data_IF_430059818871
#
_entry.id   IF_430059818871
#
_cell.length_a   1.000
_cell.length_b   1.000
_cell.length_c   1.000
_cell.angle_alpha   90.00
_cell.angle_beta   90.00
_cell.angle_gamma   90.00
#
_symmetry.space_group_name_H-M   'P 1'
#
loop_
_entity.id
_entity.type
_entity.pdbx_description
1 polymer ?
#
# COMPACT_ATOMS: atom_id res chain seq x y z
N UNK A 1 27.02 -24.03 -12.70
CA UNK A 1 25.68 -23.95 -13.18
C UNK A 1 24.45 -23.99 -12.33
N UNK A 2 23.49 -23.72 -11.98
CA UNK A 2 23.41 -23.94 -10.20
C UNK A 2 21.70 -24.25 -11.10
N UNK A 3 20.93 -25.03 -10.93
CA UNK A 3 19.56 -25.59 -11.25
C UNK A 3 18.57 -24.78 -10.65
N UNK A 4 17.75 -23.78 -11.03
CA UNK A 4 16.50 -23.20 -10.64
C UNK A 4 15.33 -24.42 -10.96
N UNK A 5 14.88 -25.13 -9.64
CA UNK A 5 13.83 -25.98 -9.85
C UNK A 5 11.93 -24.58 -10.13
N UNK A 6 11.76 -24.77 -10.95
CA UNK A 6 10.44 -24.08 -11.30
C UNK A 6 9.64 -25.39 -10.97
N UNK A 7 8.66 -25.10 -10.00
CA UNK A 7 7.73 -25.95 -9.75
C UNK A 7 6.17 -25.10 -9.97
N UNK A 8 5.27 -25.61 -11.40
CA UNK A 8 4.02 -24.89 -10.87
C UNK A 8 3.22 -26.00 -10.45
N UNK A 9 2.46 -25.97 -10.19
CA UNK A 9 1.63 -26.48 -9.92
C UNK A 9 0.09 -25.87 -9.94
N UNK A 10 -0.51 -25.93 -11.01
CA UNK A 10 -1.80 -25.62 -11.21
C UNK A 10 -2.87 -26.97 -10.65
N UNK A 11 -3.65 -26.02 -9.91
CA UNK A 11 -5.05 -26.53 -9.08
C UNK A 11 -6.32 -26.13 -9.54
N UNK A 12 -6.95 -26.35 -10.54
CA UNK A 12 -8.47 -25.92 -10.79
C UNK A 12 -9.48 -26.65 -9.66
N UNK A 13 -10.11 -25.42 -8.85
CA UNK A 13 -11.23 -26.44 -7.85
C UNK A 13 -12.23 -25.60 -8.80
N UNK A 14 -13.13 -25.80 -9.44
CA UNK A 14 -14.50 -25.22 -9.73
C UNK A 14 -15.36 -26.43 -8.32
N UNK A 15 -15.75 -25.00 -7.86
CA UNK A 15 -17.27 -25.77 -6.92
C UNK A 15 -18.76 -24.55 -7.23
N UNK A 16 -19.47 -25.58 -7.84
CA UNK A 16 -21.00 -25.10 -8.25
C UNK A 16 -21.33 -25.63 -7.02
N UNK A 17 -22.48 -24.69 -6.30
CA UNK A 17 -23.99 -25.14 -5.89
C UNK A 17 -24.79 -23.90 -6.05
N UNK A 18 -26.40 -24.12 -6.29
CA UNK A 18 -27.08 -22.97 -6.67
C UNK A 18 -27.71 -22.33 -5.37
N UNK A 19 -28.12 -20.99 -5.27
CA UNK A 19 -29.91 -20.46 -4.60
C UNK A 19 -30.48 -20.08 -5.42
N UNK A 20 -31.48 -20.79 -5.12
CA UNK A 20 -33.23 -20.12 -6.32
C UNK A 20 -33.99 -18.79 -5.06
N UNK A 21 -33.88 -18.23 -5.94
CA UNK A 21 -35.33 -17.29 -5.65
C UNK A 21 -36.40 -16.82 -6.64
N UNK A 22 -37.57 -16.43 -6.81
CA UNK A 22 -38.34 -16.46 -8.00
C UNK A 22 -38.87 -15.34 -7.68
N UNK A 23 -39.34 -14.50 -8.47
CA UNK A 23 -40.53 -13.38 -8.55
C UNK A 23 -40.05 -11.87 -8.82
N UNK A 24 -40.59 -10.92 -9.06
CA UNK A 24 -41.38 -10.48 -9.72
C UNK A 24 -41.98 -8.70 -9.86
N UNK A 25 -42.44 -8.95 -11.15
CA UNK A 25 -42.81 -7.53 -11.39
C UNK A 25 -42.28 -5.77 -10.97
N UNK A 26 -42.63 -4.94 -12.41
CA UNK A 26 -42.12 -3.80 -12.46
C UNK A 26 -43.37 -3.09 -11.35
N UNK A 27 -42.75 -1.89 -10.78
CA UNK A 27 -43.59 -0.10 -10.98
C UNK A 27 -42.57 0.67 -10.50
N UNK A 28 -42.47 2.01 -11.05
CA UNK A 28 -42.26 2.78 -10.39
C UNK A 28 -42.77 3.71 -9.24
N UNK A 29 -42.17 4.76 -8.33
CA UNK A 29 -42.42 5.53 -8.36
C UNK A 29 -41.20 6.05 -7.40
N UNK A 30 -41.22 7.87 -7.05
CA UNK A 30 -41.15 8.57 -6.35
C UNK A 30 -41.40 8.79 -5.17
N UNK A 31 -40.72 8.88 -4.01
CA UNK A 31 -41.01 9.62 -2.84
C UNK A 31 -39.33 9.54 -1.97
N UNK A 32 -39.70 10.88 -1.70
CA UNK A 32 -38.37 11.56 -0.35
C UNK A 32 -39.24 11.24 1.27
N UNK A 33 -38.29 11.37 2.32
CA UNK A 33 -38.46 11.94 3.84
C UNK A 33 -37.08 11.13 3.95
N UNK A 34 -36.32 11.65 4.50
CA UNK A 34 -36.07 12.19 6.04
C UNK A 34 -36.00 11.56 7.13
N UNK A 35 -35.08 11.88 7.91
CA UNK A 35 -34.21 11.12 8.83
C UNK A 35 -33.52 10.03 9.56
N UNK A 36 -32.47 10.52 9.68
CA UNK A 36 -31.65 10.77 10.86
C UNK A 36 -30.76 9.87 11.83
N UNK A 37 -29.83 9.59 11.81
CA UNK A 37 -28.72 9.43 13.36
C UNK A 37 -29.27 7.26 13.12
N UNK A 38 -27.76 7.03 13.75
CA UNK A 38 -26.92 5.83 13.96
C UNK A 38 -25.43 5.82 14.20
N UNK A 39 -24.68 6.26 15.32
CA UNK A 39 -23.99 5.66 16.41
C UNK A 39 -23.13 5.00 15.20
N UNK A 40 -21.81 5.36 15.26
CA UNK A 40 -20.70 4.75 16.39
C UNK A 40 -20.74 3.51 16.45
N UNK A 41 -19.84 3.19 15.92
CA UNK A 41 -18.71 2.24 16.60
C UNK A 41 -17.39 1.96 16.03
N UNK A 42 -16.50 2.71 15.89
CA UNK A 42 -15.08 2.70 15.61
C UNK A 42 -14.39 1.03 16.46
N UNK A 43 -14.96 -0.06 15.43
CA UNK A 43 -13.66 -1.19 15.61
C UNK A 43 -12.18 -0.83 15.87
N UNK A 44 -11.48 -0.28 16.92
CA UNK A 44 -10.06 -0.88 16.60
C UNK A 44 -10.18 -1.79 16.84
N UNK A 45 -9.30 -3.01 16.09
CA UNK A 45 -8.73 -3.81 15.85
C UNK A 45 -7.26 -3.36 16.23
N UNK A 46 -7.34 -4.16 17.55
CA UNK A 46 -6.10 -4.36 18.24
C UNK A 46 -5.18 -5.23 17.06
N UNK A 47 -4.06 -5.24 16.57
CA UNK A 47 -3.42 -5.97 16.14
C UNK A 47 -2.51 -6.31 17.09
N UNK A 48 -2.38 -7.38 17.69
CA UNK A 48 -1.38 -8.14 18.42
C UNK A 48 0.33 -7.45 17.98
N UNK A 49 1.10 -6.84 18.40
CA UNK A 49 2.55 -6.57 18.25
C UNK A 49 3.18 -8.08 18.90
N UNK A 50 2.89 -8.91 17.59
CA UNK A 50 3.79 -10.21 17.81
C UNK A 50 5.33 -9.84 17.39
N UNK A 51 5.87 -9.99 18.60
CA UNK A 51 7.71 -9.68 18.18
C UNK A 51 8.29 -11.24 18.17
N UNK A 52 7.81 -11.67 17.06
CA UNK A 52 8.87 -12.82 16.58
C UNK A 52 10.07 -11.64 15.27
N UNK A 53 10.75 -12.75 16.18
CA UNK A 53 12.25 -11.60 15.72
C UNK A 53 11.93 -11.99 14.18
N UNK A 54 11.40 -11.25 13.08
CA UNK A 54 11.89 -11.63 11.51
C UNK A 54 12.49 -12.23 10.93
N UNK A 55 12.58 -13.48 10.93
CA UNK A 55 14.03 -14.58 10.37
C UNK A 55 14.15 -13.57 8.73
N UNK A 56 13.27 -12.78 8.23
CA UNK A 56 13.28 -11.79 6.76
C UNK A 56 12.76 -10.69 7.12
N UNK A 57 13.01 -9.35 6.88
CA UNK A 57 11.79 -8.44 6.34
C UNK A 57 11.21 -7.92 5.00
N UNK A 58 9.94 -8.12 5.27
CA UNK A 58 8.92 -7.40 4.92
C UNK A 58 8.21 -6.52 4.60
N UNK A 59 8.62 -6.04 3.36
CA UNK A 59 7.54 -4.44 3.33
C UNK A 59 6.93 -4.59 1.93
N UNK A 60 5.41 -5.03 2.08
CA UNK A 60 4.04 -4.73 1.61
C UNK A 60 3.84 -3.15 1.54
N UNK A 61 4.41 -2.60 0.28
CA UNK A 61 4.06 -1.51 -0.56
C UNK A 61 3.22 -0.77 -1.45
N UNK A 62 2.08 -0.09 -0.87
CA UNK A 62 0.58 -0.08 -1.50
C UNK A 62 0.89 1.40 -1.87
N UNK A 63 0.73 1.41 -3.31
CA UNK A 63 0.92 2.62 -4.04
C UNK A 63 -0.73 3.36 -3.93
N UNK A 64 -0.81 4.77 -2.99
CA UNK A 64 -2.11 5.10 -2.47
C UNK A 64 -1.82 6.70 -3.10
N UNK A 65 -0.89 7.08 -4.29
CA UNK A 65 -0.44 8.18 -4.65
C UNK A 65 -1.18 8.66 -5.71
N UNK A 66 -2.59 7.91 -5.84
CA UNK A 66 -3.13 8.57 -6.76
C UNK A 66 -2.76 8.65 -8.31
N UNK A 67 -1.33 8.51 -8.64
CA UNK A 67 -0.95 8.18 -10.10
C UNK A 67 -0.20 6.28 -9.92
N UNK A 68 0.21 6.69 -11.48
CA UNK A 68 1.50 5.15 -10.98
C UNK A 68 2.72 5.70 -10.51
N UNK A 69 3.20 4.72 -9.93
CA UNK A 69 4.73 4.58 -9.55
C UNK A 69 5.60 4.35 -10.63
N UNK A 70 6.44 5.03 -11.26
CA UNK A 70 7.36 5.05 -12.37
C UNK A 70 8.53 4.84 -11.86
N UNK A 71 9.08 4.43 -10.56
CA UNK A 71 10.30 4.19 -10.09
C UNK A 71 9.84 3.91 -8.78
N UNK A 72 10.27 2.75 -8.11
CA UNK A 72 10.08 2.05 -6.68
C UNK A 72 11.80 1.75 -6.58
N UNK A 73 12.42 2.23 -5.60
CA UNK A 73 13.87 1.30 -4.84
C UNK A 73 13.57 1.24 -3.30
N UNK A 74 14.35 0.13 -2.94
CA UNK A 74 14.52 -0.11 -2.04
C UNK A 74 16.30 -0.45 -1.64
N UNK A 75 16.56 0.28 -0.64
CA UNK A 75 18.63 0.71 -0.75
C UNK A 75 18.93 0.66 0.56
N UNK A 76 20.15 0.49 1.19
CA UNK A 76 20.37 0.57 2.35
C UNK A 76 20.78 1.75 2.79
N UNK A 77 20.66 2.33 3.82
CA UNK A 77 20.75 4.00 3.74
C UNK A 77 22.50 4.56 3.81
N UNK A 78 22.78 5.09 3.09
CA UNK A 78 23.93 5.76 3.31
C UNK A 78 24.45 4.85 1.76
N UNK A 79 23.77 3.64 0.97
CA UNK A 79 24.35 3.79 0.22
C UNK A 79 24.44 4.09 -1.08
N UNK A 80 25.05 4.79 -2.44
CA UNK A 80 25.11 5.45 -3.45
C UNK A 80 24.41 4.03 -4.71
N UNK A 81 24.27 2.82 -4.48
CA UNK A 81 23.31 2.44 -4.76
C UNK A 81 22.38 1.89 -4.71
N UNK A 82 21.35 1.84 -5.56
CA UNK A 82 19.52 1.92 -5.63
C UNK A 82 19.21 0.71 -5.83
N UNK A 83 19.87 -0.09 -6.78
CA UNK A 83 19.37 -1.07 -7.23
C UNK A 83 18.50 -1.37 -8.21
N UNK A 84 17.69 -2.31 -8.49
CA UNK A 84 16.96 -2.40 -9.81
C UNK A 84 15.44 -1.78 -9.36
N UNK A 85 14.62 -1.06 -10.23
CA UNK A 85 13.34 -0.87 -10.03
C UNK A 85 12.24 -1.80 -10.01
N UNK A 86 11.80 -1.56 -8.70
CA UNK A 86 10.76 -3.20 -8.00
C UNK A 86 9.54 -2.35 -8.48
N UNK A 87 9.26 -0.73 -9.16
CA UNK A 87 7.95 -0.81 -9.88
C UNK A 87 7.67 -1.46 -10.99
N UNK A 88 8.17 -2.47 -11.71
CA UNK A 88 8.30 -2.76 -12.93
C UNK A 88 8.47 -1.62 -14.44
N UNK A 89 8.72 -2.37 -15.55
CA UNK A 89 8.48 -1.62 -16.74
C UNK A 89 7.18 -1.08 -16.55
N UNK A 90 6.15 -1.41 -16.17
CA UNK A 90 4.67 -0.57 -16.52
C UNK A 90 4.89 0.36 -15.40
N UNK A 91 5.72 0.30 -14.53
CA UNK A 91 5.62 0.64 -13.24
C UNK A 91 4.40 0.55 -12.17
N UNK A 92 3.77 0.68 -10.55
CA UNK A 92 2.90 0.61 -9.93
C UNK A 92 1.86 1.09 -10.23
N UNK A 93 0.80 0.05 -10.64
CA UNK A 93 -0.32 1.64 -10.72
C UNK A 93 -1.31 1.82 -9.35
N UNK A 94 -2.04 2.68 -9.54
CA UNK A 94 -2.83 3.20 -7.81
C UNK A 94 -3.89 1.95 -7.41
N UNK A 95 -3.55 1.89 -6.37
CA UNK A 95 -4.12 0.50 -5.97
C UNK A 95 -3.34 -0.65 -5.57
N UNK A 96 -2.37 -0.68 -6.71
CA UNK A 96 -1.50 -2.31 -6.19
C UNK A 96 -0.77 -1.69 -5.19
N UNK A 97 0.28 -3.22 -5.12
CA UNK A 97 0.97 -3.16 -4.18
C UNK A 97 1.94 -4.14 -4.55
N UNK A 98 3.42 -4.41 -3.94
CA UNK A 98 4.45 -5.57 -4.56
C UNK A 98 4.85 -5.29 -3.01
N UNK A 99 4.99 -6.78 -2.73
CA UNK A 99 5.87 -7.47 -1.33
C UNK A 99 7.37 -6.93 -1.88
N UNK A 100 7.81 -6.55 -0.81
CA UNK A 100 9.47 -6.49 -0.89
C UNK A 100 10.10 -7.30 0.11
N UNK A 101 10.89 -8.52 0.19
CA UNK A 101 11.51 -9.67 0.81
C UNK A 101 13.00 -9.17 0.95
N UNK A 102 13.53 -8.65 2.47
CA UNK A 102 15.06 -8.87 2.67
C UNK A 102 15.31 -9.58 3.51
N UNK A 103 16.55 -10.73 3.09
CA UNK A 103 17.20 -11.58 3.99
C UNK A 103 18.27 -11.06 4.38
N UNK A 104 18.88 -10.66 5.73
CA UNK A 104 20.40 -10.52 5.77
C UNK A 104 20.33 -11.16 7.36
N UNK A 105 21.50 -11.44 7.51
CA UNK A 105 22.20 -12.20 8.73
C UNK A 105 21.38 -11.69 9.83
N UNK A 106 21.00 -12.55 10.96
CA UNK A 106 19.78 -11.91 12.28
C UNK A 106 21.20 -10.53 13.34
N UNK A 107 22.19 -11.48 12.93
CA UNK A 107 23.63 -10.73 14.17
C UNK A 107 23.34 -9.03 13.25
N UNK A 108 23.10 -8.78 12.47
CA UNK A 108 23.13 -7.56 11.07
C UNK A 108 22.06 -6.97 11.59
N UNK A 109 21.12 -7.50 11.49
CA UNK A 109 19.32 -6.64 11.19
C UNK A 109 19.04 -5.20 12.02
N UNK A 110 19.80 -5.56 13.22
CA UNK A 110 19.86 -4.03 14.17
C UNK A 110 20.00 -2.95 13.28
N UNK A 111 21.64 -2.85 13.30
CA UNK A 111 22.25 -2.50 12.03
C UNK A 111 22.03 -1.98 10.61
N UNK A 112 20.87 -2.33 10.17
CA UNK A 112 20.96 -2.60 9.38
C UNK A 112 19.33 -1.07 8.80
N UNK A 113 19.70 0.06 8.12
CA UNK A 113 18.61 0.81 7.86
C UNK A 113 17.80 0.94 6.59
N UNK A 114 16.96 1.16 6.22
CA UNK A 114 16.61 0.91 4.93
C UNK A 114 15.92 2.43 4.40
N UNK A 115 16.25 2.73 2.94
CA UNK A 115 15.36 3.89 2.28
C UNK A 115 14.35 3.53 1.16
N UNK A 116 13.42 3.69 1.72
CA UNK A 116 12.50 3.64 0.50
C UNK A 116 12.36 4.97 -0.61
N UNK A 117 12.48 4.29 -1.88
CA UNK A 117 12.33 6.05 -2.71
C UNK A 117 11.40 5.60 -3.96
N UNK A 118 10.35 6.70 -3.68
CA UNK A 118 9.19 6.17 -5.30
C UNK A 118 9.17 7.40 -5.38
N UNK A 119 9.25 7.58 -7.32
CA UNK A 119 8.85 8.09 -8.24
C UNK A 119 7.91 8.31 -9.31
N UNK A 120 7.09 9.27 -8.63
CA UNK A 120 5.71 8.77 -9.92
C UNK A 120 5.50 9.47 -11.17
N UNK A 121 4.62 8.87 -12.18
CA UNK A 121 4.61 9.39 -13.55
C UNK A 121 5.11 11.06 -13.55
N UNK A 122 4.23 11.66 -12.56
CA UNK A 122 4.03 13.06 -12.75
C UNK A 122 5.88 13.76 -12.32
N UNK A 123 7.03 13.03 -12.42
CA UNK A 123 8.49 13.11 -11.99
C UNK A 123 8.34 13.48 -10.50
N UNK A 124 7.24 13.50 -9.35
CA UNK A 124 7.55 13.65 -7.85
C UNK A 124 8.49 12.59 -7.19
N UNK A 125 9.55 13.06 -7.03
CA UNK A 125 10.11 11.69 -6.03
C UNK A 125 9.54 12.08 -4.60
N UNK A 126 9.74 11.46 -3.71
CA UNK A 126 9.34 10.95 -2.47
C UNK A 126 10.39 9.76 -1.90
N UNK A 127 10.84 10.27 -0.69
CA UNK A 127 11.40 8.86 -0.02
C UNK A 127 10.95 8.59 1.45
N UNK A 128 10.84 7.60 1.86
CA UNK A 128 10.89 6.96 3.42
C UNK A 128 12.28 6.66 4.27
N UNK A 129 12.63 7.18 4.77
CA UNK A 129 13.76 7.54 5.30
C UNK A 129 13.51 6.52 7.06
N UNK A 130 14.44 5.69 7.54
CA UNK A 130 14.34 5.35 8.23
C UNK A 130 13.68 3.93 8.27
N UNK A 131 13.41 2.97 7.40
CA UNK A 131 13.18 1.23 7.47
C UNK A 131 13.79 0.84 8.40
N UNK A 132 13.10 -0.25 9.02
CA UNK A 132 14.21 -1.29 9.90
C UNK A 132 13.60 -2.44 9.33
N UNK A 133 14.80 -3.17 9.81
CA UNK A 133 14.32 -4.80 9.46
C UNK A 133 13.16 -5.26 10.34
N UNK A 134 11.64 -5.28 9.19
CA UNK A 134 10.34 -5.36 10.27
C UNK A 134 9.76 -6.36 8.91
N UNK A 135 8.28 -7.00 9.56
CA UNK A 135 7.41 -6.83 8.41
C UNK A 135 6.21 -5.99 8.75
N UNK A 136 6.40 -5.06 7.53
CA UNK A 136 5.17 -3.83 7.79
C UNK A 136 4.97 -3.41 6.51
N UNK A 137 3.35 -2.96 6.45
CA UNK A 137 3.07 -2.29 5.52
C UNK A 137 3.42 -0.82 5.20
N UNK A 138 3.54 -0.58 3.81
CA UNK A 138 4.00 1.01 3.74
C UNK A 138 2.81 1.46 2.58
N UNK A 139 2.19 2.35 3.31
CA UNK A 139 1.22 3.11 2.21
C UNK A 139 2.09 4.57 1.34
N UNK A 140 2.50 4.19 0.16
CA UNK A 140 2.96 5.54 -0.40
C UNK A 140 1.46 6.59 -0.87
N UNK A 141 2.27 8.24 -0.36
CA UNK A 141 1.31 9.10 -0.38
C UNK A 141 1.88 9.86 -1.75
N UNK A 142 1.17 10.14 -2.38
CA UNK A 142 1.38 12.26 -3.13
C UNK A 142 2.23 12.92 -2.60
N UNK A 143 3.17 14.05 -2.83
CA UNK A 143 3.28 15.15 -1.94
C UNK A 143 1.85 16.24 -1.42
N UNK A 144 1.06 16.05 -2.61
CA UNK A 144 -0.54 16.74 -2.13
C UNK A 144 -0.91 16.11 -1.12
N UNK A 145 -0.94 15.18 -1.12
CA UNK A 145 -1.76 14.13 0.21
C UNK A 145 -0.88 14.58 1.90
N UNK A 146 0.28 14.34 1.48
CA UNK A 146 1.31 14.94 2.81
C UNK A 146 1.06 16.34 3.17
N UNK A 147 1.17 17.28 2.76
CA UNK A 147 1.07 18.57 2.44
C UNK A 147 0.29 19.31 3.91
N UNK A 148 -1.03 18.50 3.86
CA UNK A 148 -1.66 18.92 4.81
C UNK A 148 -2.81 19.84 4.24
N UNK A 149 -3.89 19.86 4.59
CA UNK A 149 -5.01 21.32 4.78
C UNK A 149 -4.15 22.45 4.22
N UNK A 150 -4.07 23.35 3.06
CA UNK A 150 -4.03 24.96 3.14
C UNK A 150 -4.56 25.67 4.22
N UNK A 151 -4.36 26.30 5.05
CA UNK A 151 -5.25 27.52 5.97
C UNK A 151 -5.82 28.04 5.12
N UNK A 152 -6.78 28.42 5.42
CA UNK A 152 -7.79 29.35 4.54
C UNK A 152 -7.42 30.62 5.64
N UNK A 153 -6.85 31.71 4.98
CA UNK A 153 -6.34 32.38 5.53
C UNK A 153 -7.66 33.90 4.73
N UNK A 154 -8.98 34.27 6.04
CA UNK A 154 -9.42 35.42 5.79
C UNK A 154 -8.52 36.78 6.46
N UNK A 155 -8.38 37.31 4.62
CA UNK A 155 -8.15 38.54 4.62
C UNK A 155 -9.28 39.59 5.12
N UNK A 156 -9.16 40.45 5.39
CA UNK A 156 -9.97 41.71 6.05
C UNK A 156 -9.62 42.60 4.20
N UNK A 157 -11.05 42.77 3.65
CA UNK A 157 -10.84 43.69 3.08
C UNK A 157 -10.35 45.41 3.20
N UNK A 158 -9.49 45.87 2.81
CA UNK A 158 -9.14 47.34 2.51
C UNK A 158 -10.31 48.16 2.25
N UNK A 159 -10.43 49.05 3.04
CA UNK A 159 -11.38 50.14 3.14
C UNK A 159 -10.94 50.96 1.62
#
# INVERSE_FOLDING_TARGET
>A
MKLNKICAASAVLALAVALTACGGSASTAASSTASSAAASSVAASSEAASSEVAESAEYTVYNTTGSTVSELYLYEAGSEDKGENLAGEAGLADGENVVITRDVEADKQDDMTYVLEFTTEDGSTQSFETLHYEITPISLKSVDAAAGATPIAFAAPEQ
#
